data_IF_396537876472
#
_entry.id   IF_396537876472
#
_cell.length_a   1.000
_cell.length_b   1.000
_cell.length_c   1.000
_cell.angle_alpha   90.00
_cell.angle_beta   90.00
_cell.angle_gamma   90.00
#
_symmetry.space_group_name_H-M   'P 1'
#
loop_
_entity.id
_entity.type
_entity.pdbx_description
1 polymer ?
#
# COMPACT_ATOMS: atom_id res chain seq x y z
N UNK A 1 -1.38 -3.38 33.96
CA UNK A 1 -1.18 -2.30 33.36
C UNK A 1 -1.72 -2.34 32.24
N UNK A 2 -3.10 -2.03 31.78
CA UNK A 2 -3.55 -1.64 30.60
C UNK A 2 -2.85 -1.07 29.79
N UNK A 3 -2.55 -1.52 28.80
CA UNK A 3 -1.99 -1.38 27.47
C UNK A 3 -2.77 -0.26 27.13
N UNK A 4 -2.42 1.24 26.53
CA UNK A 4 -2.70 2.24 26.10
C UNK A 4 -3.62 1.59 24.59
N UNK A 5 -4.95 1.79 24.56
CA UNK A 5 -5.71 0.89 23.22
C UNK A 5 -5.01 1.91 21.76
N UNK A 6 -4.43 1.03 21.02
CA UNK A 6 -3.34 1.89 19.68
C UNK A 6 -4.84 1.76 18.34
N UNK A 7 -5.81 1.11 18.69
CA UNK A 7 -6.60 1.12 17.53
C UNK A 7 -8.26 2.11 17.89
N UNK A 8 -8.35 2.68 17.41
CA UNK A 8 -9.42 3.78 17.38
C UNK A 8 -11.14 3.02 16.57
N UNK A 9 -12.03 3.55 16.90
CA UNK A 9 -13.29 2.64 16.74
C UNK A 9 -13.71 3.83 15.76
N UNK A 10 -13.44 5.01 15.03
CA UNK A 10 -13.55 5.61 14.37
C UNK A 10 -12.47 6.80 13.83
N UNK A 11 -12.54 7.49 12.31
CA UNK A 11 -11.06 8.32 12.13
C UNK A 11 -11.04 9.49 12.67
N UNK A 12 -9.58 9.82 13.68
CA UNK A 12 -9.24 11.02 13.50
C UNK A 12 -8.54 12.14 12.89
N UNK A 13 -8.24 13.02 12.99
CA UNK A 13 -7.56 14.08 12.31
C UNK A 13 -5.62 13.70 12.02
N UNK A 14 -5.33 13.05 11.07
CA UNK A 14 -4.21 12.65 10.81
C UNK A 14 -3.97 12.67 9.65
N UNK A 15 -2.84 11.65 8.96
CA UNK A 15 -2.56 10.99 7.84
C UNK A 15 -3.28 10.43 6.97
N UNK A 16 -3.92 10.12 6.54
CA UNK A 16 -4.59 9.42 5.32
C UNK A 16 -4.05 8.06 4.55
N UNK A 17 -3.72 7.21 4.50
CA UNK A 17 -3.33 6.27 3.74
C UNK A 17 -4.30 4.97 3.16
N UNK A 18 -4.21 4.59 2.13
CA UNK A 18 -4.57 3.79 0.90
C UNK A 18 -4.02 2.21 0.94
N UNK A 19 -4.36 1.21 1.42
CA UNK A 19 -3.71 0.02 1.88
C UNK A 19 -4.52 -0.68 0.76
N UNK A 20 -3.45 -1.87 -0.28
CA UNK A 20 -3.91 -3.11 -1.24
C UNK A 20 -3.12 -4.14 -1.29
N UNK A 21 -3.41 -4.91 -1.54
CA UNK A 21 -2.07 -5.95 -2.25
C UNK A 21 -2.94 -7.15 -3.15
N UNK A 22 -1.71 -7.23 -4.06
CA UNK A 22 -1.95 -8.19 -4.80
C UNK A 22 -1.45 -9.54 -4.96
N UNK A 23 -1.76 -10.58 -4.78
CA UNK A 23 -1.40 -11.87 -4.75
C UNK A 23 -0.50 -12.58 -5.96
N UNK A 24 -1.25 -11.68 -7.23
CA UNK A 24 -0.52 -12.21 -8.72
C UNK A 24 0.98 -11.30 -8.59
N UNK A 25 0.81 -10.33 -8.16
CA UNK A 25 2.26 -9.76 -8.10
C UNK A 25 3.19 -10.23 -6.91
N UNK A 26 2.78 -10.76 -5.81
CA UNK A 26 3.06 -10.63 -4.50
C UNK A 26 3.45 -9.36 -4.41
N UNK A 27 2.60 -8.31 -4.54
CA UNK A 27 3.33 -7.28 -3.90
C UNK A 27 1.90 -6.61 -2.57
N UNK A 28 2.24 -5.95 -1.62
CA UNK A 28 1.32 -4.75 -0.51
C UNK A 28 1.94 -3.41 -0.89
N UNK A 29 0.93 -2.76 -1.22
CA UNK A 29 1.40 -1.19 -1.47
C UNK A 29 0.40 -0.47 -0.37
N UNK A 30 0.96 0.76 -0.33
CA UNK A 30 0.63 1.81 0.71
C UNK A 30 0.91 3.54 -0.47
N UNK A 31 -0.44 3.38 -0.90
CA UNK A 31 -0.47 5.07 -1.35
C UNK A 31 -0.95 6.27 -0.33
N UNK A 32 -0.62 7.50 -0.73
CA UNK A 32 -1.10 8.45 0.41
C UNK A 32 -0.92 9.78 -0.38
N UNK A 33 -1.28 11.21 -0.07
CA UNK A 33 -1.47 11.81 -0.62
C UNK A 33 -0.42 13.18 0.33
N UNK A 34 0.60 13.48 -0.33
CA UNK A 34 1.35 15.14 0.37
C UNK A 34 1.70 16.11 -0.36
N UNK A 35 1.09 17.21 -0.36
CA UNK A 35 0.96 18.07 -0.69
C UNK A 35 0.97 18.37 -2.13
N UNK A 36 -0.82 17.84 -2.30
CA UNK A 36 -1.88 17.40 -3.43
C UNK A 36 -0.78 16.47 -4.10
N UNK A 37 0.08 15.81 -3.82
CA UNK A 37 0.79 14.33 -4.88
C UNK A 37 0.46 13.66 -4.41
N UNK A 38 -0.26 12.60 -5.21
CA UNK A 38 0.30 11.16 -4.86
C UNK A 38 1.41 10.29 -4.80
N UNK A 39 1.32 9.66 -3.36
CA UNK A 39 2.68 8.84 -3.15
C UNK A 39 2.74 7.69 -3.08
N UNK A 40 3.85 6.42 -3.43
CA UNK A 40 3.57 5.05 -3.16
C UNK A 40 4.85 4.43 -2.79
N UNK A 41 4.90 3.45 -1.63
CA UNK A 41 5.53 2.52 -1.47
C UNK A 41 5.28 1.15 -1.53
N UNK A 42 5.95 -0.02 -2.07
CA UNK A 42 5.52 -1.26 -1.84
C UNK A 42 6.04 -2.00 -1.58
N UNK A 43 5.96 -3.54 -1.16
CA UNK A 43 6.97 -4.28 -0.65
C UNK A 43 6.52 -5.83 -1.58
N UNK A 44 7.51 -6.49 -2.04
CA UNK A 44 7.14 -8.00 -3.00
C UNK A 44 7.31 -8.65 -1.54
N UNK A 45 6.81 -9.78 -1.24
CA UNK A 45 7.54 -10.70 -0.57
C UNK A 45 5.84 -12.57 -1.09
N UNK A 46 6.43 -13.27 -1.45
CA UNK A 46 6.10 -14.53 -1.51
C UNK A 46 4.86 -15.26 -0.32
N UNK A 47 4.35 -14.78 -0.25
CA UNK A 47 3.04 -14.76 0.89
C UNK A 47 1.30 -14.87 0.38
N UNK A 48 0.55 -15.01 1.03
CA UNK A 48 -1.06 -15.39 0.61
C UNK A 48 -1.55 -13.90 1.06
N UNK A 49 -2.42 -13.80 0.21
CA UNK A 49 -2.79 -12.27 0.03
C UNK A 49 -3.68 -11.54 1.95
N UNK A 50 -4.06 -12.73 2.41
CA UNK A 50 -4.04 -12.01 3.92
C UNK A 50 -2.93 -11.83 4.75
N UNK A 51 -1.71 -12.43 4.42
CA UNK A 51 -0.49 -12.15 4.98
C UNK A 51 -0.01 -10.54 3.79
N UNK A 52 -0.40 -10.45 2.70
CA UNK A 52 0.15 -9.31 2.14
C UNK A 52 -0.40 -7.87 2.17
N UNK A 53 -2.00 -8.49 2.82
CA UNK A 53 -2.95 -7.10 2.59
C UNK A 53 -2.39 -6.59 4.49
N UNK A 54 -1.92 -7.57 5.50
CA UNK A 54 -1.45 -7.39 6.62
C UNK A 54 -0.03 -6.58 6.78
N UNK A 55 0.94 -7.17 5.65
CA UNK A 55 1.98 -6.41 5.38
C UNK A 55 1.56 -5.00 5.17
N UNK A 56 0.64 -4.38 4.09
CA UNK A 56 0.17 -3.35 3.61
C UNK A 56 0.32 -2.19 5.13
N UNK A 57 -0.77 -2.77 6.31
CA UNK A 57 -0.80 -2.28 7.14
C UNK A 57 0.50 -1.57 8.03
N UNK A 58 1.03 -2.93 8.07
CA UNK A 58 2.57 -2.65 8.59
C UNK A 58 3.53 -1.99 8.39
N UNK A 59 3.36 -2.16 7.09
CA UNK A 59 4.08 -0.92 5.77
C UNK A 59 3.91 0.43 6.56
N UNK A 60 2.13 0.74 6.18
CA UNK A 60 2.09 2.22 6.55
C UNK A 60 1.90 2.56 7.68
N UNK A 61 1.95 1.84 9.14
CA UNK A 61 2.36 1.68 10.47
C UNK A 61 4.12 2.26 10.46
N UNK A 62 4.65 1.49 9.99
CA UNK A 62 6.21 1.71 10.07
C UNK A 62 6.66 3.05 9.21
N UNK A 63 5.88 3.64 8.49
CA UNK A 63 5.91 4.80 7.65
C UNK A 63 5.58 6.03 8.85
N UNK A 64 3.91 6.12 9.20
CA UNK A 64 4.01 7.38 10.05
C UNK A 64 3.82 6.95 11.25
N UNK A 65 5.12 7.22 12.19
CA UNK A 65 4.77 6.16 13.39
C UNK A 65 4.63 7.40 14.42
N UNK A 66 4.42 7.86 14.51
CA UNK A 66 4.30 9.43 15.56
C UNK A 66 2.50 10.24 15.37
N UNK A 67 2.41 10.32 14.55
CA UNK A 67 0.88 11.20 14.35
C UNK A 67 -0.30 9.63 14.29
N UNK A 68 -1.60 10.35 14.24
CA UNK A 68 -2.48 9.35 14.01
C UNK A 68 -2.92 9.07 12.39
N UNK A 69 -3.16 7.91 11.96
CA UNK A 69 -3.10 7.46 10.85
C UNK A 69 -4.40 6.47 10.58
N UNK A 70 -5.06 7.31 9.74
CA UNK A 70 -6.13 6.69 8.99
C UNK A 70 -5.92 5.73 7.77
N UNK A 71 -6.03 4.65 8.55
CA UNK A 71 -5.79 3.49 7.20
C UNK A 71 -7.31 3.07 6.54
N UNK A 72 -7.45 3.03 4.83
CA UNK A 72 -8.55 2.91 4.00
C UNK A 72 -8.47 1.72 3.38
N UNK A 73 -9.04 0.68 3.68
CA UNK A 73 -8.35 -0.78 3.22
C UNK A 73 -10.26 -1.31 2.44
N UNK A 74 -10.46 -1.70 0.92
CA UNK A 74 -11.13 -2.72 0.27
C UNK A 74 -11.42 -4.32 1.23
N UNK A 75 -9.83 -4.63 1.77
CA UNK A 75 -9.63 -5.79 2.32
C UNK A 75 -10.50 -5.90 3.69
N UNK A 76 -12.07 -6.24 4.10
CA UNK A 76 -12.54 -7.06 5.01
C UNK A 76 -11.83 -7.65 5.49
N UNK A 77 -11.28 -8.53 5.51
CA UNK A 77 -10.02 -9.12 6.44
C UNK A 77 -9.83 -8.12 6.94
N UNK A 78 -8.72 -7.68 6.68
CA UNK A 78 -7.39 -6.53 7.35
C UNK A 78 -8.57 -5.84 8.23
N UNK A 79 -9.42 -4.87 7.78
CA UNK A 79 -10.21 -4.25 8.63
C UNK A 79 -11.00 -4.84 9.78
N UNK A 80 -11.31 -5.71 9.64
CA UNK A 80 -11.81 -6.66 11.06
C UNK A 80 -10.55 -7.08 11.50
N UNK A 81 -9.49 -7.44 11.33
CA UNK A 81 -8.84 -8.30 11.70
C UNK A 81 -7.98 -6.96 13.11
N UNK A 82 -7.52 -5.54 11.99
CA UNK A 82 -7.26 -4.27 12.60
C UNK A 82 -8.55 -4.45 14.11
N UNK A 83 -9.76 -4.40 13.26
CA UNK A 83 -10.84 -3.62 14.15
C UNK A 83 -10.60 -4.92 15.98
N UNK A 84 -10.24 -5.99 15.64
CA UNK A 84 -10.42 -7.05 16.03
C UNK A 84 -9.30 -7.08 17.33
N UNK A 85 -8.26 -6.22 17.23
CA UNK A 85 -7.15 -4.98 18.34
C UNK A 85 -7.82 -4.16 18.91
N UNK A 86 -8.65 -3.48 18.27
CA UNK A 86 -9.30 -3.22 19.48
C UNK A 86 -10.14 -3.65 20.93
N UNK A 87 -10.50 -4.96 20.99
CA UNK A 87 -10.54 -5.20 21.97
C UNK A 87 -9.90 -6.27 22.65
N UNK A 88 -9.98 -6.03 24.38
CA UNK A 88 -8.80 -7.91 24.56
C UNK A 88 -9.02 -9.11 24.47
N UNK A 89 -8.74 -9.51 23.78
CA UNK A 89 -8.23 -10.68 23.12
C UNK A 89 -6.85 -11.37 22.41
N UNK A 90 -6.44 -12.22 22.33
CA UNK A 90 -5.24 -12.88 21.48
C UNK A 90 -5.63 -13.18 20.62
N UNK A 91 -5.71 -12.60 18.91
CA UNK A 91 -5.77 -13.50 17.90
C UNK A 91 -4.38 -14.05 17.33
N UNK A 92 -4.27 -14.86 17.54
CA UNK A 92 -3.10 -16.01 16.93
C UNK A 92 -2.91 -15.86 15.88
N UNK A 93 -3.28 -15.59 14.77
CA UNK A 93 -2.91 -15.89 13.42
C UNK A 93 -1.31 -14.84 13.20
N UNK A 94 -0.60 -15.50 12.16
CA UNK A 94 0.52 -14.42 12.01
C UNK A 94 0.46 -12.91 11.52
N UNK A 95 -0.67 -12.85 10.79
CA UNK A 95 -1.25 -11.61 10.30
C UNK A 95 -1.68 -10.51 11.30
N UNK A 96 -1.77 -11.46 12.54
CA UNK A 96 -2.37 -10.87 13.92
C UNK A 96 -0.73 -9.85 14.60
N UNK A 97 -0.50 -11.22 14.92
CA UNK A 97 1.36 -10.62 15.53
C UNK A 97 1.88 -10.03 14.40
N UNK A 98 1.83 -9.77 13.24
CA UNK A 98 2.47 -8.73 12.09
C UNK A 98 2.42 -7.13 12.82
N UNK A 99 0.58 -7.70 12.78
CA UNK A 99 -0.27 -5.87 13.06
C UNK A 99 0.71 -5.35 14.50
N UNK A 100 -0.28 -6.37 15.57
CA UNK A 100 0.36 -6.29 16.79
C UNK A 100 1.46 -5.72 16.96
N UNK A 101 2.79 -6.43 16.32
CA UNK A 101 3.93 -5.26 16.41
C UNK A 101 3.93 -4.37 15.97
N UNK A 102 3.62 -4.13 14.83
CA UNK A 102 3.60 -2.62 14.16
C UNK A 102 2.91 -1.87 14.72
N UNK A 103 1.83 -1.87 15.84
CA UNK A 103 1.37 -1.08 16.99
C UNK A 103 2.09 -0.90 17.69
N UNK A 104 2.35 -2.17 18.60
CA UNK A 104 3.17 -1.83 19.47
C UNK A 104 4.59 -0.69 19.46
N UNK A 105 5.13 -0.74 18.21
CA UNK A 105 6.18 0.01 18.21
C UNK A 105 6.22 1.07 17.41
N UNK A 106 4.81 1.93 17.22
CA UNK A 106 3.84 3.41 16.90
C UNK A 106 3.95 4.24 18.03
N UNK A 107 4.05 5.41 18.20
CA UNK A 107 3.84 6.16 19.16
C UNK A 107 2.34 6.52 19.07
N UNK A 108 1.88 7.01 17.59
CA UNK A 108 0.41 7.47 17.84
C UNK A 108 -0.26 6.21 17.20
N UNK A 109 -1.64 6.60 17.30
CA UNK A 109 -2.81 5.54 16.96
C UNK A 109 -3.19 5.38 15.88
N UNK A 110 -4.22 4.48 15.24
CA UNK A 110 -4.61 4.13 13.81
C UNK A 110 -6.08 4.02 14.09
N UNK A 111 -6.74 4.42 13.14
CA UNK A 111 -8.02 3.83 12.68
C UNK A 111 -7.99 3.63 11.15
N UNK A 112 -9.54 1.97 11.14
CA UNK A 112 -9.55 1.90 9.91
C UNK A 112 -10.80 2.19 9.41
N UNK A 113 -10.66 2.27 7.87
CA UNK A 113 -11.98 2.45 7.21
C UNK A 113 -12.13 1.44 6.16
N UNK A 114 -13.07 0.36 6.47
CA UNK A 114 -13.43 -0.17 5.26
C UNK A 114 -13.98 0.19 4.20
N UNK A 115 -13.70 0.17 2.73
CA UNK A 115 -14.44 0.66 2.25
C UNK A 115 -14.78 -0.19 1.08
N UNK A 116 -15.83 0.15 0.10
CA UNK A 116 -16.25 -1.18 -1.07
C UNK A 116 -15.72 -0.58 -2.02
N UNK A 117 -14.55 -1.48 -2.73
CA UNK A 117 -13.84 -1.63 -4.09
C UNK A 117 -14.70 -1.13 -5.25
N UNK A 118 -15.78 -1.31 -4.89
CA UNK A 118 -16.32 -1.47 -6.31
C UNK A 118 -17.78 -0.27 -6.13
N UNK A 119 -17.09 0.97 -5.43
CA UNK A 119 -18.13 1.88 -5.30
C UNK A 119 -18.00 2.72 -6.28
N UNK A 120 -19.48 3.29 -6.98
CA UNK A 120 -19.51 4.14 -8.18
C UNK A 120 -19.31 5.49 -8.66
N UNK A 121 -19.09 6.17 -6.72
CA UNK A 121 -19.26 7.18 -6.17
C UNK A 121 -17.86 7.81 -6.50
N UNK A 122 -16.61 8.35 -7.58
CA UNK A 122 -15.11 8.76 -7.53
C UNK A 122 -15.32 9.90 -6.63
N UNK A 123 -14.95 9.48 -5.26
CA UNK A 123 -14.57 10.70 -4.15
C UNK A 123 -13.06 10.05 -3.92
N UNK A 124 -12.98 11.16 -2.82
CA UNK A 124 -10.93 10.86 -2.01
C UNK A 124 -10.70 9.68 -2.12
N UNK A 125 -11.76 8.84 -1.26
CA UNK A 125 -11.65 7.49 -0.72
C UNK A 125 -10.99 6.42 -2.39
N UNK A 126 -12.43 6.23 -3.30
CA UNK A 126 -12.26 5.92 -4.01
C UNK A 126 -10.67 6.13 -5.46
N UNK A 127 -10.93 7.07 -5.27
CA UNK A 127 -9.37 7.71 -6.15
C UNK A 127 -7.79 7.26 -5.23
N UNK A 128 -8.13 7.18 -4.38
CA UNK A 128 -6.91 6.41 -2.95
C UNK A 128 -6.98 5.19 -3.56
N UNK A 129 -7.79 4.03 -3.18
CA UNK A 129 -7.73 2.89 -3.56
C UNK A 129 -7.43 2.62 -4.74
N UNK A 130 -8.38 3.14 -5.84
CA UNK A 130 -7.97 2.98 -7.56
C UNK A 130 -6.24 2.92 -7.81
N UNK A 131 -5.69 3.41 -7.17
CA UNK A 131 -4.06 3.97 -6.87
C UNK A 131 -3.34 3.08 -5.82
N UNK A 132 -4.19 2.47 -5.03
CA UNK A 132 -3.53 1.62 -4.01
C UNK A 132 -3.56 -0.06 -4.90
N UNK A 133 -4.97 -0.04 -5.53
CA UNK A 133 -4.88 -1.36 -6.57
C UNK A 133 -4.04 -1.62 -8.23
N UNK A 134 -3.99 0.04 -8.42
CA UNK A 134 -3.03 -0.13 -9.41
C UNK A 134 -1.60 -0.15 -9.07
N UNK A 135 -1.39 0.05 -7.89
CA UNK A 135 0.02 0.03 -7.51
C UNK A 135 0.53 -1.47 -7.11
N UNK A 136 -0.23 -1.96 -6.19
CA UNK A 136 -0.33 -3.45 -5.84
C UNK A 136 -0.14 -4.16 -7.14
N UNK A 137 -0.90 -3.95 -8.16
CA UNK A 137 -1.24 -4.86 -9.80
C UNK A 137 -0.15 -4.42 -10.89
N UNK A 138 1.19 -3.29 -10.41
CA UNK A 138 2.59 -3.27 -10.66
C UNK A 138 2.07 -2.09 -11.97
N UNK A 139 0.61 -1.51 -12.01
CA UNK A 139 0.40 -0.57 -13.06
C UNK A 139 1.02 0.63 -12.89
N UNK A 140 1.15 1.03 -11.62
CA UNK A 140 1.68 2.33 -11.26
C UNK A 140 3.39 2.42 -11.94
N UNK A 141 4.01 1.90 -11.17
CA UNK A 141 5.65 1.28 -11.89
C UNK A 141 6.17 1.17 -13.40
N UNK A 142 4.64 0.76 -14.11
CA UNK A 142 5.12 0.66 -15.39
C UNK A 142 4.67 2.35 -16.16
N UNK A 143 3.83 2.98 -15.50
CA UNK A 143 3.44 4.27 -16.00
C UNK A 143 5.02 5.53 -15.65
N UNK A 144 5.52 4.95 -14.42
CA UNK A 144 6.55 5.69 -13.98
C UNK A 144 8.18 5.31 -14.54
N UNK A 145 7.93 4.32 -15.11
CA UNK A 145 9.12 3.70 -15.81
C UNK A 145 8.85 3.79 -17.61
N UNK A 146 7.57 4.39 -17.83
CA UNK A 146 7.09 4.86 -18.93
C UNK A 146 7.59 6.40 -19.63
N UNK A 147 7.10 6.99 -18.18
CA UNK A 147 7.30 8.54 -18.28
C UNK A 147 9.31 9.04 -18.02
N UNK A 148 9.53 8.22 -17.07
CA UNK A 148 10.93 8.20 -17.14
C UNK A 148 11.84 7.49 -18.38
N UNK A 149 11.58 6.58 -19.01
CA UNK A 149 12.18 6.52 -20.03
C UNK A 149 12.24 7.09 -21.54
N UNK A 150 10.75 7.88 -21.96
CA UNK A 150 10.60 9.45 -22.74
C UNK A 150 11.14 10.02 -22.19
N UNK A 151 11.85 10.81 -20.79
CA UNK A 151 12.28 11.45 -20.80
C UNK A 151 14.08 11.62 -20.41
N UNK A 152 14.28 9.85 -20.65
CA UNK A 152 16.00 9.80 -20.49
C UNK A 152 16.41 8.85 -21.43
N UNK A 153 15.68 8.29 -21.85
CA UNK A 153 15.80 7.01 -22.74
C UNK A 153 16.68 5.95 -22.16
N UNK A 154 16.58 5.42 -20.87
CA UNK A 154 17.87 4.30 -20.19
C UNK A 154 17.39 3.24 -20.39
N UNK A 155 18.51 2.38 -20.85
CA UNK A 155 18.16 1.04 -21.45
C UNK A 155 17.19 0.55 -20.09
N UNK A 156 16.69 -0.52 -20.20
CA UNK A 156 15.85 -1.73 -19.96
C UNK A 156 16.17 -2.14 -18.80
N UNK A 157 17.91 -2.91 -18.57
CA UNK A 157 18.16 -2.71 -16.76
C UNK A 157 18.43 -1.93 -16.00
N UNK A 158 18.90 -0.64 -16.24
CA UNK A 158 18.68 0.77 -15.34
C UNK A 158 17.17 1.16 -14.91
N UNK A 159 16.14 0.92 -16.19
CA UNK A 159 14.67 1.35 -16.19
C UNK A 159 14.42 0.69 -14.68
N UNK A 160 14.34 -1.35 -14.86
CA UNK A 160 14.03 -2.07 -14.60
C UNK A 160 14.61 -1.78 -12.59
N UNK A 161 15.86 -1.54 -12.42
CA UNK A 161 16.12 -0.99 -11.75
C UNK A 161 15.62 -0.02 -10.69
N UNK A 162 15.63 1.04 -11.38
CA UNK A 162 15.24 2.57 -10.98
C UNK A 162 13.48 2.32 -10.31
N UNK A 163 12.74 1.73 -11.14
CA UNK A 163 10.95 1.93 -10.67
C UNK A 163 10.70 0.39 -10.32
N UNK A 164 11.88 -0.67 -9.85
CA UNK A 164 11.41 -1.28 -9.13
C UNK A 164 10.57 -2.46 -10.18
N UNK A 165 10.90 -2.48 -11.45
CA UNK A 165 10.06 -3.19 -12.13
C UNK A 165 10.58 -4.54 -12.49
N UNK A 166 10.12 -5.61 -13.25
CA UNK A 166 10.48 -7.16 -14.33
C UNK A 166 11.47 -6.10 -14.99
N UNK A 167 12.35 -6.93 -15.31
CA UNK A 167 13.33 -6.99 -16.47
C UNK A 167 12.45 -6.97 -17.78
N UNK A 168 11.78 -8.39 -17.87
CA UNK A 168 11.26 -8.04 -18.95
C UNK A 168 9.72 -6.80 -19.14
N UNK A 169 8.98 -6.03 -18.42
CA UNK A 169 8.87 -5.00 -18.09
C UNK A 169 9.31 -3.76 -19.07
N UNK A 170 10.67 -4.15 -18.20
CA UNK A 170 11.00 -2.89 -18.80
C UNK A 170 12.03 -2.80 -20.31
N UNK A 171 12.34 -4.16 -20.24
CA UNK A 171 12.50 -4.57 -22.20
C UNK A 171 11.25 -3.92 -23.05
N UNK A 172 10.09 -4.42 -22.56
CA UNK A 172 8.68 -4.07 -23.22
C UNK A 172 8.32 -2.47 -23.39
N UNK A 173 9.01 -1.76 -22.44
CA UNK A 173 8.54 -0.07 -22.35
C UNK A 173 9.67 0.43 -23.15
N UNK A 174 11.49 -0.67 -23.31
CA UNK A 174 12.12 0.64 -24.40
C UNK A 174 12.13 -0.10 -25.57
N UNK A 175 11.26 -1.40 -26.12
CA UNK A 175 10.86 -2.07 -27.66
C UNK A 175 9.65 -1.06 -28.36
N UNK A 176 8.79 -0.30 -27.31
CA UNK A 176 7.90 -0.01 -27.60
C UNK A 176 8.34 1.45 -27.73
N UNK A 177 9.11 1.89 -27.65
CA UNK A 177 10.03 3.99 -27.45
C UNK A 177 10.62 4.14 -28.88
N UNK A 178 9.46 4.78 -29.91
CA UNK A 178 9.83 4.92 -31.48
C UNK A 178 11.41 5.70 -31.52
N UNK A 179 11.65 6.58 -30.43
CA UNK A 179 12.78 7.11 -30.55
C UNK A 179 14.12 5.91 -30.26
N UNK A 180 14.13 4.77 -29.75
CA UNK A 180 15.24 3.80 -29.43
C UNK A 180 14.92 2.71 -30.79
N UNK A 181 14.10 2.73 -31.61
CA UNK A 181 13.46 1.51 -32.48
C UNK A 181 14.28 2.06 -33.47
N UNK A 182 15.69 2.91 -33.60
CA UNK A 182 16.23 3.11 -34.77
C UNK A 182 17.83 2.38 -34.97
#
# INVERSE_FOLDING_TARGET
>A
LDLPQKVMDRPLPGQTVFTDASSTTSTAAVVWQAKDQWQCIMTNKALSVQLLEASAIVLACGLFQTEHLNIVTDSMFAAKLCLAMSRPGVSTSSAASMIEEALASRQGTISVIHINSHDPVKGFFQTGNDKADAAAKGVWTLQDARQLHEMLHIGAKALAKKCYIPVVDAKHVVATCPHCQK
#
